data_IF_353637873248
#
_entry.id   IF_353637873248
#
_cell.length_a   1.000
_cell.length_b   1.000
_cell.length_c   1.000
_cell.angle_alpha   90.00
_cell.angle_beta   90.00
_cell.angle_gamma   90.00
#
_symmetry.space_group_name_H-M   'P 1'
#
loop_
_entity.id
_entity.type
_entity.pdbx_description
1 polymer ?
#
# COMPACT_ATOMS: atom_id res chain seq x y z
N UNK A 1 -39.36 -20.29 5.81
CA UNK A 1 -38.39 -18.77 5.73
C UNK A 1 -37.02 -19.56 5.79
N UNK A 2 -36.89 -20.60 5.22
CA UNK A 2 -35.27 -21.62 5.31
C UNK A 2 -34.08 -21.83 4.44
N UNK A 3 -34.97 -21.14 3.34
CA UNK A 3 -33.81 -21.92 2.20
C UNK A 3 -32.88 -20.90 1.95
N UNK A 4 -32.84 -19.78 2.56
CA UNK A 4 -32.23 -18.78 2.59
C UNK A 4 -30.65 -18.94 2.97
N UNK A 5 -31.25 -20.08 4.74
CA UNK A 5 -30.29 -20.16 5.68
C UNK A 5 -29.34 -21.48 5.29
N UNK A 6 -30.08 -22.22 4.79
CA UNK A 6 -29.26 -23.58 4.05
C UNK A 6 -28.47 -23.43 3.10
N UNK A 7 -28.91 -22.52 1.94
CA UNK A 7 -27.93 -22.12 0.90
C UNK A 7 -26.88 -20.92 1.25
N UNK A 8 -26.75 -20.02 2.46
CA UNK A 8 -26.04 -19.78 3.10
C UNK A 8 -24.27 -20.71 3.60
N UNK A 9 -24.98 -21.89 4.33
CA UNK A 9 -23.80 -22.32 5.24
C UNK A 9 -23.35 -23.24 4.34
N UNK A 10 -24.13 -23.94 3.13
CA UNK A 10 -23.67 -24.48 2.04
C UNK A 10 -22.62 -23.90 1.27
N UNK A 11 -23.00 -22.65 0.96
CA UNK A 11 -21.70 -21.64 0.31
C UNK A 11 -20.70 -21.63 1.31
N UNK A 12 -20.75 -21.15 2.65
CA UNK A 12 -19.46 -21.13 3.23
C UNK A 12 -18.92 -22.49 4.00
N UNK A 13 -19.66 -23.66 3.74
CA UNK A 13 -18.44 -24.75 4.40
C UNK A 13 -17.65 -24.96 2.85
N UNK A 14 -18.50 -24.99 1.38
CA UNK A 14 -17.54 -24.84 0.37
C UNK A 14 -16.68 -23.93 0.21
N UNK A 15 -16.92 -22.92 0.87
CA UNK A 15 -15.35 -22.05 0.30
C UNK A 15 -14.14 -22.59 1.54
N UNK A 16 -15.00 -22.69 2.54
CA UNK A 16 -13.72 -23.60 3.67
C UNK A 16 -13.19 -24.38 3.15
N UNK A 17 -13.90 -25.34 2.92
CA UNK A 17 -13.25 -26.52 2.23
C UNK A 17 -12.52 -26.74 0.84
N UNK A 18 -12.92 -25.55 0.10
CA UNK A 18 -11.94 -25.10 -1.09
C UNK A 18 -10.63 -23.96 -0.68
N UNK A 19 -10.87 -23.24 0.11
CA UNK A 19 -9.34 -22.25 0.67
C UNK A 19 -8.70 -22.88 0.53
N UNK A 20 -7.73 -24.16 0.91
CA UNK A 20 -5.63 -24.22 0.42
C UNK A 20 -5.90 -25.13 -0.76
N UNK A 21 -6.76 -25.24 -1.66
CA UNK A 21 -6.56 -25.31 -3.10
C UNK A 21 -6.78 -24.13 -3.45
N UNK A 22 -7.63 -23.03 -3.37
CA UNK A 22 -7.50 -22.00 -4.04
C UNK A 22 -6.03 -21.09 -3.59
N UNK A 23 -5.57 -21.63 -2.05
CA UNK A 23 -4.95 -20.39 -1.57
C UNK A 23 -3.02 -21.80 -2.72
N UNK A 24 -3.42 -22.51 -2.47
CA UNK A 24 -2.36 -23.18 -3.35
C UNK A 24 -2.43 -22.95 -4.78
N UNK A 25 -3.50 -23.04 -5.47
CA UNK A 25 -3.40 -22.53 -7.08
C UNK A 25 -2.92 -21.16 -7.59
N UNK A 26 -3.17 -20.08 -6.65
CA UNK A 26 -2.93 -18.60 -6.51
C UNK A 26 -1.24 -18.81 -6.29
N UNK A 27 -0.76 -19.36 -5.44
CA UNK A 27 1.04 -19.35 -4.82
C UNK A 27 1.70 -20.23 -6.10
N UNK A 28 1.26 -20.96 -6.77
CA UNK A 28 1.97 -21.36 -7.92
C UNK A 28 1.73 -20.74 -9.31
N UNK A 29 0.78 -20.23 -9.23
CA UNK A 29 0.20 -18.87 -10.36
C UNK A 29 1.27 -17.77 -10.05
N UNK A 30 1.61 -17.33 -8.85
CA UNK A 30 2.66 -16.35 -8.56
C UNK A 30 4.06 -16.64 -8.71
N UNK A 31 4.17 -17.53 -8.61
CA UNK A 31 5.68 -18.39 -8.48
C UNK A 31 6.16 -18.57 -10.07
N UNK A 32 4.60 -18.74 -10.82
CA UNK A 32 5.67 -18.97 -12.70
C UNK A 32 5.46 -17.73 -13.35
N UNK A 33 4.91 -16.51 -12.06
CA UNK A 33 5.20 -15.23 -13.56
C UNK A 33 6.77 -14.44 -13.16
N UNK A 34 7.66 -14.95 -14.50
CA UNK A 34 8.73 -14.01 -14.88
C UNK A 34 8.60 -12.30 -14.02
N UNK A 35 9.58 -12.49 -12.95
CA UNK A 35 9.88 -10.95 -13.19
C UNK A 35 9.23 -10.22 -13.83
N UNK A 36 8.52 -8.72 -13.98
CA UNK A 36 8.20 -7.64 -14.86
C UNK A 36 9.72 -6.55 -14.48
N UNK A 37 10.24 -7.46 -16.01
CA UNK A 37 11.74 -6.83 -16.87
C UNK A 37 11.42 -5.11 -16.83
N UNK A 38 12.09 -4.27 -15.87
CA UNK A 38 11.76 -2.99 -15.98
C UNK A 38 12.78 -2.40 -17.11
N UNK A 39 12.21 -1.58 -18.31
CA UNK A 39 13.41 -0.92 -19.33
C UNK A 39 14.44 -0.50 -18.78
N UNK A 40 15.35 -1.12 -19.08
CA UNK A 40 16.76 -0.52 -18.77
C UNK A 40 16.35 1.32 -18.73
N UNK A 41 17.27 2.07 -17.50
CA UNK A 41 16.94 3.31 -17.57
C UNK A 41 16.05 3.64 -17.29
N UNK A 42 14.75 2.98 -17.34
CA UNK A 42 13.40 3.16 -16.57
C UNK A 42 13.27 2.95 -15.04
N UNK A 43 14.04 2.29 -14.77
CA UNK A 43 14.46 1.74 -13.34
C UNK A 43 13.82 2.74 -12.37
N UNK A 44 14.06 3.86 -12.29
CA UNK A 44 13.83 4.81 -11.25
C UNK A 44 13.11 6.19 -11.87
N UNK A 45 11.65 6.20 -12.23
CA UNK A 45 11.12 6.77 -12.48
C UNK A 45 9.75 6.77 -11.84
N UNK A 46 9.73 6.78 -10.29
CA UNK A 46 8.58 6.65 -9.48
C UNK A 46 8.71 8.12 -8.27
N UNK A 47 7.80 8.10 -7.93
CA UNK A 47 7.79 9.42 -6.48
C UNK A 47 6.78 8.53 -5.98
N UNK A 48 7.17 8.92 -4.33
CA UNK A 48 6.25 8.37 -3.45
C UNK A 48 6.05 9.53 -3.16
N UNK A 49 4.99 9.83 -1.90
CA UNK A 49 4.49 11.10 -1.40
C UNK A 49 3.72 11.17 -0.47
N UNK A 50 3.53 11.64 0.79
CA UNK A 50 2.65 11.33 1.50
C UNK A 50 1.79 13.24 1.88
N UNK A 51 0.98 13.04 1.63
CA UNK A 51 -0.02 14.33 1.61
C UNK A 51 -0.93 14.07 2.66
N UNK A 52 -0.78 15.40 4.06
CA UNK A 52 -2.52 15.38 4.50
C UNK A 52 -3.32 16.04 3.84
N UNK A 53 -4.31 15.24 4.44
CA UNK A 53 -5.76 15.72 3.81
C UNK A 53 -6.82 15.80 4.86
N UNK A 54 -6.80 15.39 5.60
CA UNK A 54 -8.29 16.36 7.03
C UNK A 54 -7.43 15.93 8.10
N UNK A 55 -7.92 16.38 8.82
CA UNK A 55 -8.25 15.98 10.55
C UNK A 55 -9.51 15.99 11.13
N UNK A 56 -9.32 14.24 11.25
CA UNK A 56 -10.91 13.28 11.82
C UNK A 56 -10.99 13.06 12.91
N UNK A 57 -11.78 13.24 13.30
CA UNK A 57 -12.38 12.53 14.97
C UNK A 57 -11.52 11.69 15.43
N UNK A 58 -10.79 11.02 14.23
CA UNK A 58 -9.94 9.58 14.28
C UNK A 58 -8.24 9.62 14.30
N UNK A 59 -8.32 11.10 13.82
CA UNK A 59 -6.91 11.19 13.88
C UNK A 59 -6.69 12.32 12.50
N UNK A 60 -5.11 12.31 12.17
CA UNK A 60 -4.69 13.02 11.09
C UNK A 60 -4.41 11.90 9.96
N UNK A 61 -5.26 11.98 8.47
CA UNK A 61 -5.91 11.80 7.79
C UNK A 61 -4.68 12.12 6.82
N UNK A 62 -4.33 10.91 5.81
CA UNK A 62 -3.23 10.96 4.98
C UNK A 62 -3.55 10.57 3.58
N UNK A 63 -3.07 10.40 2.83
CA UNK A 63 -3.06 10.43 1.29
C UNK A 63 -1.59 10.20 0.82
N UNK A 64 -1.52 8.65 0.48
CA UNK A 64 -0.37 8.61 -0.41
C UNK A 64 -0.03 8.69 -1.48
N UNK A 65 0.49 9.37 -2.75
CA UNK A 65 0.70 9.68 -4.12
C UNK A 65 1.97 8.22 -5.01
N UNK A 66 1.68 7.69 -5.05
CA UNK A 66 2.62 6.93 -6.17
C UNK A 66 2.54 7.03 -7.47
N UNK A 67 3.55 8.22 -8.12
CA UNK A 67 3.41 8.40 -9.46
C UNK A 67 4.86 8.19 -10.22
N UNK A 68 4.17 7.92 -11.41
CA UNK A 68 5.57 8.36 -12.43
C UNK A 68 5.90 9.44 -12.24
N UNK A 69 7.25 10.32 -12.50
CA UNK A 69 7.25 11.92 -12.47
C UNK A 69 6.70 12.22 -13.79
N UNK A 70 6.51 11.66 -14.95
CA UNK A 70 6.20 12.27 -16.21
C UNK A 70 4.58 12.91 -16.05
N UNK A 71 3.99 11.86 -15.15
CA UNK A 71 2.42 11.71 -14.24
C UNK A 71 2.25 13.23 -13.60
N UNK A 72 3.27 13.68 -12.78
CA UNK A 72 3.95 14.05 -11.31
C UNK A 72 3.12 15.96 -11.91
N UNK A 73 3.43 16.50 -13.50
CA UNK A 73 3.07 17.27 -13.77
C UNK A 73 1.81 17.83 -14.06
N UNK A 74 0.76 16.73 -13.76
CA UNK A 74 -0.77 16.81 -13.12
C UNK A 74 -0.82 17.94 -11.78
N UNK A 75 0.24 17.10 -10.66
CA UNK A 75 0.25 17.33 -10.08
C UNK A 75 1.32 18.84 -8.99
N UNK A 76 0.98 19.81 -9.76
CA UNK A 76 1.84 21.00 -9.77
C UNK A 76 2.86 21.51 -8.15
N UNK A 77 1.76 20.94 -6.89
CA UNK A 77 1.89 21.73 -5.70
C UNK A 77 2.64 20.50 -4.53
N UNK A 78 2.45 18.96 -5.56
CA UNK A 78 2.75 18.10 -4.77
C UNK A 78 4.33 18.04 -3.73
N UNK A 79 4.59 18.50 -4.54
CA UNK A 79 6.07 18.75 -3.45
C UNK A 79 6.01 19.40 -2.54
N UNK A 80 5.13 20.45 -2.04
CA UNK A 80 5.19 21.74 -1.87
C UNK A 80 4.35 20.95 -0.53
N UNK A 81 2.64 20.39 -0.99
CA UNK A 81 2.09 19.98 0.18
C UNK A 81 2.34 18.57 0.53
N UNK A 82 3.00 18.04 0.29
CA UNK A 82 3.82 16.59 1.25
C UNK A 82 4.40 16.94 2.45
N UNK A 83 3.69 16.28 3.45
CA UNK A 83 4.78 15.92 4.50
C UNK A 83 5.67 14.95 4.04
N UNK A 84 5.86 14.29 3.35
CA UNK A 84 6.87 13.49 2.85
C UNK A 84 7.11 13.51 1.00
N UNK A 85 8.08 13.44 0.60
CA UNK A 85 8.16 13.63 -0.35
C UNK A 85 9.73 12.62 -1.25
N UNK A 86 9.88 11.53 -1.72
CA UNK A 86 10.89 11.13 -2.13
C UNK A 86 10.42 10.84 -4.00
N UNK A 87 11.59 10.99 -4.30
CA UNK A 87 11.74 11.15 -5.69
C UNK A 87 12.74 9.88 -5.82
N UNK A 88 12.88 9.25 -7.55
CA UNK A 88 13.71 8.55 -7.91
C UNK A 88 13.81 7.08 -8.00
N UNK A 89 12.37 6.63 -7.17
CA UNK A 89 12.23 5.13 -6.83
C UNK A 89 12.03 4.52 -7.99
N UNK A 90 12.32 3.39 -7.45
CA UNK A 90 12.47 2.23 -8.44
C UNK A 90 10.64 1.62 -8.77
N UNK A 91 10.46 1.11 -9.93
CA UNK A 91 8.72 1.41 -10.58
C UNK A 91 8.87 -0.18 -9.95
N UNK A 92 9.68 -0.75 -9.50
CA UNK A 92 8.59 -2.34 -9.29
C UNK A 92 9.39 -2.89 -8.05
N UNK A 93 9.24 -1.89 -6.72
CA UNK A 93 9.40 -1.92 -5.59
C UNK A 93 8.25 -2.40 -4.78
N UNK A 94 8.19 -3.02 -3.57
CA UNK A 94 7.06 -3.87 -3.04
C UNK A 94 6.87 -2.44 -1.70
N UNK A 95 7.10 -1.13 -1.93
CA UNK A 95 6.92 0.18 -1.14
C UNK A 95 5.96 0.06 -0.50
N UNK A 96 4.86 -0.22 -1.29
CA UNK A 96 3.80 0.00 0.02
C UNK A 96 2.95 -1.55 0.58
N UNK A 97 3.60 -2.57 -0.11
CA UNK A 97 3.36 -3.66 0.95
C UNK A 97 4.24 -3.72 2.57
N UNK A 98 5.55 -2.94 1.73
CA UNK A 98 6.19 -2.77 3.17
C UNK A 98 5.81 -1.69 4.21
N UNK A 99 5.15 -0.75 3.90
CA UNK A 99 4.53 0.16 4.32
C UNK A 99 3.35 -0.51 5.71
N UNK A 100 2.22 -0.59 4.86
CA UNK A 100 1.40 -1.67 5.18
C UNK A 100 1.80 -2.38 6.59
N UNK A 101 3.05 -3.24 6.55
CA UNK A 101 3.42 -4.13 7.33
C UNK A 101 3.75 -3.14 8.23
N UNK A 102 4.66 -2.19 8.42
CA UNK A 102 5.10 -1.17 9.52
C UNK A 102 4.02 -0.51 10.09
N UNK A 103 3.09 0.19 9.12
CA UNK A 103 1.77 0.42 9.93
C UNK A 103 1.09 0.17 10.79
N UNK A 104 0.73 -1.37 9.82
CA UNK A 104 -0.07 -1.77 11.10
C UNK A 104 0.96 -2.60 12.63
N UNK A 105 2.03 -2.59 12.07
CA UNK A 105 2.94 -3.08 13.90
C UNK A 105 2.50 -1.51 14.76
N UNK A 106 2.20 -0.45 14.34
CA UNK A 106 1.85 0.79 14.89
C UNK A 106 0.04 0.65 15.15
N UNK A 107 -0.51 -0.17 14.89
CA UNK A 107 -1.96 -0.18 14.86
C UNK A 107 -2.35 0.69 13.46
N UNK A 108 -1.73 1.17 12.41
CA UNK A 108 -2.83 2.27 11.28
C UNK A 108 -3.05 1.03 10.05
N UNK A 109 -4.02 1.18 10.07
CA UNK A 109 -4.47 0.43 8.65
C UNK A 109 -4.65 1.41 7.71
N UNK A 110 -3.57 1.38 6.77
CA UNK A 110 -3.55 1.74 5.57
C UNK A 110 -4.89 0.91 4.58
N UNK A 111 -5.44 1.59 3.95
CA UNK A 111 -6.52 0.98 2.96
C UNK A 111 -6.30 2.00 1.88
N UNK A 112 -5.89 0.85 0.75
CA UNK A 112 -5.87 1.48 -0.89
C UNK A 112 -3.92 2.46 -0.62
N UNK A 113 -4.66 3.78 -0.85
CA UNK A 113 -3.61 4.49 -0.93
C UNK A 113 -3.80 5.94 0.34
N UNK A 114 -4.81 5.30 1.45
CA UNK A 114 -4.69 6.28 2.59
C UNK A 114 -4.50 5.57 4.05
N UNK A 115 -4.49 6.42 4.59
CA UNK A 115 -4.16 6.40 6.32
C UNK A 115 -4.55 6.58 6.99
N UNK A 116 -5.24 6.55 8.56
CA UNK A 116 -5.23 7.68 9.70
C UNK A 116 -4.20 7.73 10.73
N UNK A 117 -3.47 8.22 10.88
CA UNK A 117 -2.56 8.40 12.40
C UNK A 117 -3.57 8.75 13.72
N UNK A 118 -3.63 7.92 14.18
CA UNK A 118 -4.30 8.10 15.33
C UNK A 118 -3.78 9.17 16.48
N UNK A 119 -4.58 10.14 16.97
CA UNK A 119 -4.29 11.21 18.22
C UNK A 119 -2.94 11.19 18.80
N UNK A 120 -3.01 9.84 19.58
CA UNK A 120 -2.51 9.22 20.49
C UNK A 120 -0.60 8.90 19.87
N UNK A 121 -0.42 9.42 18.52
CA UNK A 121 0.58 8.90 18.15
C UNK A 121 1.26 10.13 17.63
N UNK A 122 2.32 10.25 17.13
CA UNK A 122 2.99 11.10 16.67
C UNK A 122 3.25 11.10 15.15
N UNK A 123 3.30 12.20 14.27
CA UNK A 123 3.55 12.27 13.06
C UNK A 123 4.09 12.47 12.15
N UNK A 124 5.35 12.74 13.15
CA UNK A 124 7.09 12.91 12.53
C UNK A 124 6.99 11.26 12.54
N UNK A 125 7.41 10.83 13.51
CA UNK A 125 7.55 9.09 13.83
C UNK A 125 7.41 8.10 12.75
N UNK A 126 5.88 8.55 12.35
CA UNK A 126 5.57 7.63 11.10
C UNK A 126 5.73 7.74 10.14
N UNK A 127 5.84 9.28 9.93
CA UNK A 127 6.83 9.56 8.13
C UNK A 127 7.72 9.65 8.37
N UNK A 128 8.99 9.57 9.58
CA UNK A 128 10.34 9.07 9.37
C UNK A 128 10.01 7.55 9.13
N UNK A 129 9.14 6.62 9.90
CA UNK A 129 8.89 5.22 9.94
C UNK A 129 8.99 4.54 8.22
N UNK A 130 7.93 5.54 7.89
CA UNK A 130 7.41 5.52 6.37
C UNK A 130 9.10 5.63 5.11
N UNK A 131 8.94 6.50 5.37
CA UNK A 131 10.59 7.38 4.74
C UNK A 131 11.46 6.13 4.34
N UNK A 132 11.68 6.05 5.85
CA UNK A 132 13.13 4.93 6.09
C UNK A 132 12.41 3.36 5.17
N UNK A 133 11.34 3.46 5.68
CA UNK A 133 10.57 1.75 4.40
C UNK A 133 10.81 2.12 3.53
N UNK A 134 10.91 3.07 2.72
CA UNK A 134 10.80 3.35 1.63
C UNK A 134 12.19 3.73 0.47
N UNK A 135 13.06 3.95 1.69
CA UNK A 135 14.50 3.80 1.17
C UNK A 135 15.24 2.56 1.53
N UNK A 136 14.92 1.95 2.14
CA UNK A 136 15.40 0.48 2.55
C UNK A 136 14.56 -0.56 1.16
N UNK A 137 13.77 -0.51 1.08
CA UNK A 137 12.84 -1.46 -0.28
C UNK A 137 13.61 -0.39 -1.26
N UNK A 138 13.86 0.68 -1.76
CA UNK A 138 14.27 1.09 -2.51
C UNK A 138 15.85 0.48 -3.39
N UNK A 139 16.41 0.81 -2.14
CA UNK A 139 18.34 0.13 -1.90
C UNK A 139 17.97 -1.67 -2.42
N UNK A 140 17.33 -2.34 -2.16
CA UNK A 140 17.42 -3.84 -2.33
C UNK A 140 16.67 -4.19 -3.87
#
# INVERSE_FOLDING_TARGET
MDAINENNQQTHTNFEDNKDRIIEQLTHTIQQVEPRLVPKGREFEYIYSVVHVNDDIDGNSFKVHRLLKRSAKCYPHLRERSTLFIDNLPVAATINYEIQQRLRQRNIIMKNLSFTIPKDQNVEDIMELIGQTVRDTADH
#
